data_IF_756891847058
#
_entry.id   IF_756891847058
#
_cell.length_a   1.000
_cell.length_b   1.000
_cell.length_c   1.000
_cell.angle_alpha   90.00
_cell.angle_beta   90.00
_cell.angle_gamma   90.00
#
_symmetry.space_group_name_H-M   'P 1'
#
loop_
_entity.id
_entity.type
_entity.pdbx_description
1 polymer ?
#
# COMPACT_ATOMS: atom_id res chain seq x y z
N UNK A 1 13.35 -8.88 1.26
CA UNK A 1 11.85 -8.69 0.95
C UNK A 1 11.11 -7.31 1.08
N UNK A 2 9.78 -7.79 0.19
CA UNK A 2 8.80 -7.19 0.17
C UNK A 2 7.79 -7.43 0.63
N UNK A 3 7.20 -6.55 1.96
CA UNK A 3 5.24 -7.46 2.30
C UNK A 3 4.54 -7.25 1.30
N UNK A 4 3.27 -7.49 2.25
CA UNK A 4 1.87 -7.37 0.89
C UNK A 4 1.92 -5.86 0.99
N UNK A 5 0.93 -5.32 -0.22
CA UNK A 5 0.12 -4.48 -0.60
C UNK A 5 -1.06 -4.31 0.26
N UNK A 6 -1.65 -2.99 0.26
CA UNK A 6 -3.23 -2.87 0.66
C UNK A 6 -3.82 -3.70 -0.40
N UNK A 7 -4.95 -4.71 0.20
CA UNK A 7 -6.15 -5.10 -0.90
C UNK A 7 -7.29 -4.71 -0.80
N UNK A 8 -7.53 -4.59 -1.97
CA UNK A 8 -9.32 -4.05 -2.13
C UNK A 8 -9.92 -5.15 -2.81
N UNK A 9 -11.37 -5.67 -2.21
CA UNK A 9 -11.67 -6.48 -2.69
C UNK A 9 -12.59 -5.92 -4.12
N UNK A 10 -12.41 -6.75 -5.16
CA UNK A 10 -12.91 -6.29 -6.40
C UNK A 10 -12.09 -5.39 -7.56
N UNK A 11 -11.28 -4.77 -6.49
CA UNK A 11 -10.34 -3.40 -6.78
C UNK A 11 -10.71 -2.34 -6.50
N UNK A 12 -9.62 -1.41 -6.28
CA UNK A 12 -10.17 -0.05 -5.50
C UNK A 12 -11.07 0.67 -6.68
N UNK A 13 -10.80 0.68 -7.81
CA UNK A 13 -11.72 1.87 -8.79
C UNK A 13 -13.16 1.11 -8.54
N UNK A 14 -13.53 -0.14 -8.43
CA UNK A 14 -14.97 -0.99 -7.88
C UNK A 14 -14.98 -0.37 -6.41
N UNK A 15 -14.82 -0.23 -6.09
CA UNK A 15 -14.65 0.02 -4.11
C UNK A 15 -15.08 1.76 -4.41
N UNK A 16 -14.46 2.32 -4.70
CA UNK A 16 -14.95 4.13 -4.99
C UNK A 16 -16.02 4.11 -5.95
N UNK A 17 -16.28 3.26 -6.91
CA UNK A 17 -17.32 3.58 -7.63
C UNK A 17 -18.47 2.87 -6.70
N UNK A 18 -18.43 2.07 -6.13
CA UNK A 18 -19.40 1.40 -5.17
C UNK A 18 -20.06 2.94 -4.26
N UNK A 19 -19.06 3.15 -3.50
CA UNK A 19 -19.45 4.65 -2.89
C UNK A 19 -19.59 5.70 -3.65
N UNK A 20 -19.56 6.25 -4.57
CA UNK A 20 -19.98 7.20 -5.33
C UNK A 20 -21.44 7.21 -5.57
N UNK A 21 -21.10 6.21 -6.26
CA UNK A 21 -22.45 5.64 -6.92
C UNK A 21 -23.97 5.15 -5.83
N UNK A 22 -23.21 3.84 -5.54
CA UNK A 22 -24.42 3.68 -4.47
C UNK A 22 -24.56 3.98 -3.06
N UNK A 23 -23.62 4.62 -2.93
CA UNK A 23 -23.52 5.30 -1.22
C UNK A 23 -23.81 6.83 -1.60
N UNK A 24 -23.75 7.26 -2.85
CA UNK A 24 -24.45 8.72 -3.06
C UNK A 24 -23.39 9.85 -1.87
N UNK A 25 -22.00 9.23 -1.87
CA UNK A 25 -20.89 10.20 -1.80
C UNK A 25 -20.39 10.57 -2.68
N UNK A 26 -20.14 12.03 -2.84
CA UNK A 26 -19.66 13.08 -3.16
C UNK A 26 -17.92 13.33 -3.47
N UNK A 27 -16.74 12.54 -2.58
CA UNK A 27 -15.50 12.34 -2.67
C UNK A 27 -15.05 11.14 -2.89
N UNK A 28 -13.93 11.20 -3.37
CA UNK A 28 -12.82 10.33 -3.01
C UNK A 28 -12.21 10.73 -2.59
N UNK A 29 -12.06 10.08 -0.87
CA UNK A 29 -11.30 10.35 0.38
C UNK A 29 -9.40 9.68 0.26
N UNK A 30 -9.15 10.56 0.72
CA UNK A 30 -7.42 10.19 0.66
C UNK A 30 -6.74 9.13 1.15
N UNK A 31 -7.86 8.40 2.08
CA UNK A 31 -7.26 7.16 2.88
C UNK A 31 -8.70 6.83 2.70
N UNK A 32 -8.88 5.21 2.96
CA UNK A 32 -9.87 3.88 3.03
C UNK A 32 -9.16 3.30 3.78
N UNK A 33 -9.80 2.50 4.70
CA UNK A 33 -9.54 1.26 5.81
C UNK A 33 -10.77 0.07 4.67
N UNK A 34 -9.74 -1.00 3.80
CA UNK A 34 -9.62 -2.08 3.23
C UNK A 34 -10.52 -2.81 3.53
N UNK A 35 -11.55 -4.07 2.94
CA UNK A 35 -12.54 -4.92 3.67
C UNK A 35 -11.35 -6.14 4.51
N UNK A 36 -10.31 -6.03 4.13
CA UNK A 36 -9.19 -7.16 5.24
C UNK A 36 -8.00 -6.30 5.39
N UNK A 37 -8.26 -5.60 6.19
CA UNK A 37 -7.19 -4.65 6.52
C UNK A 37 -6.85 -5.30 7.45
N UNK A 38 -7.59 -5.87 8.79
CA UNK A 38 -6.49 -6.25 10.05
C UNK A 38 -5.88 -7.68 9.57
N UNK A 39 -6.85 -8.09 8.64
CA UNK A 39 -5.82 -9.55 8.27
C UNK A 39 -4.68 -9.15 7.19
N UNK A 40 -4.42 -8.03 6.77
CA UNK A 40 -2.74 -7.44 6.19
C UNK A 40 -2.06 -7.68 6.70
N UNK A 41 -2.75 -6.50 7.74
CA UNK A 41 -2.14 -6.06 8.99
C UNK A 41 -1.12 -7.16 9.85
N UNK A 42 -2.00 -8.06 9.93
CA UNK A 42 -1.32 -9.19 10.68
C UNK A 42 -0.63 -10.00 9.90
N UNK A 43 -0.26 -10.28 8.80
CA UNK A 43 0.40 -10.76 7.73
C UNK A 43 1.40 -10.21 7.33
N UNK A 44 1.15 -8.70 7.40
CA UNK A 44 2.34 -7.72 7.28
C UNK A 44 3.48 -7.59 9.04
N UNK A 45 2.98 -8.31 9.91
CA UNK A 45 3.93 -8.55 11.10
C UNK A 45 4.42 -9.92 11.13
N UNK A 46 3.52 -11.14 10.49
CA UNK A 46 4.16 -12.30 10.67
C UNK A 46 5.02 -12.13 9.65
N UNK A 47 5.43 -11.17 8.35
CA UNK A 47 6.43 -11.07 7.45
C UNK A 47 8.14 -10.37 7.86
N UNK A 48 7.13 -9.84 9.10
CA UNK A 48 8.47 -8.55 9.99
C UNK A 48 9.16 -10.06 10.68
N UNK A 49 8.33 -10.61 11.49
CA UNK A 49 8.92 -11.51 12.59
C UNK A 49 10.02 -12.57 11.72
N UNK A 50 9.26 -13.08 10.88
CA UNK A 50 9.64 -14.25 10.05
C UNK A 50 11.26 -13.68 9.16
N UNK A 51 11.24 -12.23 8.82
CA UNK A 51 12.08 -11.75 8.34
C UNK A 51 13.48 -11.91 8.92
N UNK A 52 13.26 -11.06 10.64
CA UNK A 52 14.27 -11.21 11.89
C UNK A 52 14.72 -12.46 12.15
N UNK A 53 14.13 -13.51 11.81
CA UNK A 53 14.12 -15.02 12.47
C UNK A 53 15.28 -15.32 11.34
N UNK A 54 15.24 -15.41 9.99
CA UNK A 54 16.27 -15.50 8.94
C UNK A 54 17.06 -14.30 8.46
N UNK A 55 17.45 -13.37 9.07
CA UNK A 55 18.42 -12.78 9.04
C UNK A 55 18.17 -11.61 8.00
N UNK A 56 16.97 -11.33 7.34
CA UNK A 56 16.72 -10.30 5.64
C UNK A 56 15.90 -9.25 6.23
N UNK A 57 16.51 -8.48 5.07
CA UNK A 57 15.85 -7.17 5.12
C UNK A 57 14.36 -7.26 4.77
N UNK A 58 13.49 -6.99 5.71
CA UNK A 58 11.93 -6.59 5.65
C UNK A 58 11.23 -4.87 5.20
N UNK A 59 11.00 -4.65 4.57
CA UNK A 59 10.42 -3.65 3.71
C UNK A 59 8.71 -3.67 3.83
N UNK A 60 8.42 -2.41 4.37
CA UNK A 60 6.78 -3.21 4.60
C UNK A 60 5.96 -1.91 3.96
N UNK A 61 5.21 -2.79 2.79
CA UNK A 61 4.26 -1.45 1.73
C UNK A 61 3.46 -1.05 2.98
N UNK A 62 2.80 -1.59 3.44
CA UNK A 62 1.56 -1.60 4.35
C UNK A 62 2.23 -0.57 5.62
N UNK A 63 3.13 -0.33 5.81
CA UNK A 63 3.74 0.76 6.98
C UNK A 63 3.92 1.86 5.90
N UNK A 64 3.96 2.01 5.27
CA UNK A 64 4.24 3.25 3.75
C UNK A 64 3.00 3.93 3.69
N UNK A 65 2.34 2.69 2.92
CA UNK A 65 1.02 3.21 1.87
C UNK A 65 -0.26 3.17 3.00
N UNK A 66 -0.65 2.69 4.22
CA UNK A 66 -1.13 2.96 5.59
C UNK A 66 -0.99 3.27 6.69
N UNK A 67 -2.42 3.98 7.14
CA UNK A 67 -2.02 4.35 9.35
C UNK A 67 -3.46 3.92 9.51
N UNK A 68 -3.33 4.76 11.07
CA UNK A 68 -4.73 4.67 11.22
C UNK A 68 -6.21 4.77 10.81
N UNK A 69 -6.15 5.86 9.87
CA UNK A 69 -7.15 6.49 9.07
C UNK A 69 -7.09 5.05 7.62
N UNK A 70 -6.72 3.90 7.85
CA UNK A 70 -6.85 3.41 7.00
C UNK A 70 -5.16 3.58 5.54
N UNK A 71 -5.50 3.10 4.34
CA UNK A 71 -4.56 3.19 3.54
C UNK A 71 -5.01 4.20 2.21
N UNK A 72 -3.73 4.77 1.40
CA UNK A 72 -3.85 5.85 0.71
C UNK A 72 -4.52 5.35 -0.68
N UNK A 73 -5.81 6.20 -0.94
CA UNK A 73 -6.49 5.88 -2.22
C UNK A 73 -6.08 6.71 -3.74
N UNK A 74 -6.15 7.60 -3.65
CA UNK A 74 -4.88 8.97 -4.43
C UNK A 74 -3.88 9.78 -3.83
N UNK A 75 -3.49 10.00 -5.27
CA UNK A 75 -1.98 10.99 -4.82
C UNK A 75 -2.76 12.48 -5.37
N UNK A 76 -2.71 13.31 -4.62
CA UNK A 76 -2.79 14.73 -5.08
C UNK A 76 -5.01 14.69 -5.48
N UNK A 77 -5.37 15.62 -5.97
CA UNK A 77 -6.72 16.22 -6.13
C UNK A 77 -7.82 15.23 -7.41
N UNK A 78 -7.11 14.76 -8.16
CA UNK A 78 -7.65 14.08 -9.74
C UNK A 78 -8.15 12.37 -9.52
N UNK A 79 -8.86 12.28 -9.93
CA UNK A 79 -9.42 10.93 -9.95
C UNK A 79 -8.54 9.85 -10.63
N UNK A 80 -7.62 10.91 -11.63
CA UNK A 80 -6.63 9.83 -12.06
C UNK A 80 -5.48 9.18 -11.41
N UNK A 81 -5.37 9.93 -10.30
CA UNK A 81 -4.23 9.15 -9.19
C UNK A 81 -4.37 8.11 -7.97
N UNK A 82 -5.51 7.82 -8.36
CA UNK A 82 -5.63 6.76 -7.73
C UNK A 82 -4.20 5.63 -7.58
N UNK A 83 -4.27 4.64 -6.20
CA UNK A 83 -2.84 4.67 -5.90
C UNK A 83 -2.94 2.68 -6.29
N UNK A 84 -4.33 2.49 -6.46
CA UNK A 84 -4.18 0.91 -6.61
C UNK A 84 -4.88 0.39 -8.29
N UNK A 85 -4.67 -0.32 -8.96
CA UNK A 85 -5.16 -0.78 -10.03
C UNK A 85 -6.81 -1.80 -9.86
N UNK A 86 -6.54 -2.58 -9.72
CA UNK A 86 -6.94 -4.06 -9.23
C UNK A 86 -6.92 -4.37 -7.62
N UNK A 87 -7.22 -5.93 -7.55
CA UNK A 87 -7.50 -5.89 -6.01
C UNK A 87 -5.97 -6.17 -4.99
N UNK A 88 -4.57 -5.74 -5.69
CA UNK A 88 -3.20 -5.53 -5.12
C UNK A 88 -1.91 -5.30 -5.50
N UNK A 89 -2.02 -4.84 -7.04
CA UNK A 89 -1.21 -4.36 -7.81
C UNK A 89 -1.63 -2.73 -7.39
N UNK A 90 -0.59 -2.01 -7.39
CA UNK A 90 -0.61 -0.54 -7.56
C UNK A 90 -0.42 -0.09 -9.08
N UNK A 91 -0.78 1.16 -9.10
CA UNK A 91 -1.13 1.61 -10.38
C UNK A 91 0.61 2.33 -10.18
N UNK A 92 0.77 2.47 -11.56
CA UNK A 92 2.20 3.46 -12.11
C UNK A 92 2.51 4.80 -10.48
N UNK A 93 1.24 5.72 -10.94
CA UNK A 93 1.51 6.54 -9.49
C UNK A 93 1.59 6.09 -8.56
N UNK A 94 0.75 4.84 -7.77
CA UNK A 94 1.24 4.49 -6.55
C UNK A 94 2.79 3.87 -6.74
N UNK A 95 2.90 2.93 -7.10
CA UNK A 95 4.51 2.93 -7.30
C UNK A 95 5.47 3.62 -7.43
N UNK A 96 5.30 4.83 -8.25
CA UNK A 96 6.27 5.81 -7.88
C UNK A 96 6.45 6.76 -7.01
N UNK A 97 4.79 7.09 -6.14
CA UNK A 97 4.98 7.11 -4.70
C UNK A 97 5.65 6.43 -3.62
N UNK A 98 5.13 4.61 -3.52
CA UNK A 98 5.97 3.62 -2.63
C UNK A 98 7.28 4.07 -3.10
N UNK A 99 7.73 3.91 -4.19
CA UNK A 99 9.46 3.57 -4.32
C UNK A 99 10.08 4.98 -3.76
N UNK A 100 9.30 6.03 -4.40
CA UNK A 100 9.85 7.20 -3.51
C UNK A 100 10.21 7.25 -1.95
N UNK A 101 9.27 6.72 -1.31
CA UNK A 101 9.06 6.62 0.36
C UNK A 101 10.29 5.46 0.49
N UNK A 102 9.96 4.44 0.09
CA UNK A 102 11.25 3.16 0.17
C UNK A 102 12.57 3.13 -0.09
N UNK A 103 12.71 4.13 -0.88
CA UNK A 103 14.61 4.92 -1.24
C UNK A 103 15.42 4.87 -0.28
N UNK A 104 15.01 5.73 0.82
CA UNK A 104 16.28 5.68 1.79
C UNK A 104 16.68 4.88 2.43
N UNK A 105 15.46 3.62 2.49
CA UNK A 105 15.97 2.53 3.90
C UNK A 105 16.05 1.39 2.35
N UNK A 106 16.06 1.46 1.12
CA UNK A 106 16.75 0.37 0.13
C UNK A 106 18.19 0.81 -0.35
N UNK A 107 18.51 2.17 -0.13
CA UNK A 107 19.86 3.17 -0.17
C UNK A 107 20.81 2.58 0.85
N UNK A 108 20.65 2.48 2.12
CA UNK A 108 21.66 1.57 2.94
C UNK A 108 21.95 0.30 2.67
N UNK A 109 21.22 -0.35 1.65
CA UNK A 109 21.70 -1.95 1.47
C UNK A 109 22.07 -1.55 -0.01
N UNK A 110 22.00 -1.30 -1.09
CA UNK A 110 22.76 -0.80 -2.63
C UNK A 110 23.63 -0.19 -2.44
N UNK A 111 24.04 0.56 -1.42
CA UNK A 111 25.53 1.39 -1.05
C UNK A 111 26.43 0.21 -0.50
N UNK A 112 26.10 -0.91 -0.12
CA UNK A 112 27.01 -1.57 0.36
C UNK A 112 28.13 -2.29 -0.81
N UNK A 113 29.17 -2.12 -0.88
CA UNK A 113 30.16 -2.97 -1.61
C UNK A 113 29.86 -4.68 -1.21
N UNK A 114 29.80 -4.88 -2.11
CA UNK A 114 30.01 -6.61 -2.19
C UNK A 114 31.06 -7.17 -1.70
N UNK A 115 31.43 -7.50 -0.78
CA UNK A 115 32.51 -8.22 -0.24
C UNK A 115 32.90 -9.55 -0.99
#
# INVERSE_FOLDING_TARGET
MIGPLPEWEGGLPNVLIKRIVFDKKTDIPERMIPQKFDKIVELDEEFRRLSRELDIVYISPIGYLCNSEGCITRIGDKADSLVAFDHGHLTQIGTEFFIRQIFPELGAYISKPIK
#
